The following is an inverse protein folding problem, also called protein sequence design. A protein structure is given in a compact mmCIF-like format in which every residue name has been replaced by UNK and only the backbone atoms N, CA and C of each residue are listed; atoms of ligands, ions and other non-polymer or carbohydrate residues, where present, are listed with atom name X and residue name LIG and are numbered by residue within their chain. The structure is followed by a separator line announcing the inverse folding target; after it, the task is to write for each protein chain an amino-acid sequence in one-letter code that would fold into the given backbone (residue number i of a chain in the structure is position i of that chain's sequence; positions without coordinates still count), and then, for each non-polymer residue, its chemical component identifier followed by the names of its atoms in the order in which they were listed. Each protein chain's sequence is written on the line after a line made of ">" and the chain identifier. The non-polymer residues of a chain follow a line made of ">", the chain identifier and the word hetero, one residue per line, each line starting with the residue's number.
data_IF_528626173076
#
_entry.id   IF_528626173076
#
_cell.length_a   1.000
_cell.length_b   1.000
_cell.length_c   1.000
_cell.angle_alpha   90.00
_cell.angle_beta   90.00
_cell.angle_gamma   90.00
#
_symmetry.space_group_name_H-M   'P 1'
#
loop_
_entity.id
_entity.type
_entity.pdbx_description
1 polymer ?
#
# COMPACT_ATOMS: atom_id res chain seq x y z
N UNK A 1 21.19 -8.82 -25.06
CA UNK A 1 20.37 -9.44 -25.35
C UNK A 1 18.58 -9.84 -25.48
N UNK A 2 18.53 -9.39 -24.11
CA UNK A 2 17.10 -8.74 -23.66
C UNK A 2 16.98 -6.87 -23.92
N UNK A 3 18.30 -6.40 -23.94
CA UNK A 3 18.00 -5.30 -24.35
C UNK A 3 17.23 -4.79 -26.00
N UNK A 4 16.33 -5.77 -26.54
CA UNK A 4 15.55 -5.40 -27.51
C UNK A 4 14.13 -5.89 -26.93
N UNK A 5 13.93 -6.70 -26.21
CA UNK A 5 12.82 -7.04 -25.49
C UNK A 5 12.17 -6.19 -24.34
N UNK A 6 10.94 -5.72 -24.73
CA UNK A 6 10.24 -4.46 -23.89
C UNK A 6 9.42 -4.75 -22.74
N UNK A 7 10.41 -6.39 -22.47
CA UNK A 7 9.46 -6.69 -20.99
C UNK A 7 10.95 -6.04 -19.97
N UNK A 8 10.17 -5.71 -18.81
CA UNK A 8 10.91 -5.63 -17.89
C UNK A 8 11.11 -6.70 -16.64
N UNK A 9 11.29 -7.33 -16.41
CA UNK A 9 12.03 -8.23 -15.84
C UNK A 9 11.63 -7.96 -13.82
N UNK A 10 11.89 -7.03 -14.18
CA UNK A 10 11.93 -6.14 -12.48
C UNK A 10 10.65 -6.23 -12.01
N UNK A 11 9.21 -5.72 -13.04
CA UNK A 11 7.82 -5.77 -12.63
C UNK A 11 7.38 -6.82 -12.33
N UNK A 12 8.12 -7.75 -13.39
CA UNK A 12 7.59 -9.49 -13.05
C UNK A 12 8.14 -10.43 -11.51
N UNK A 13 9.14 -9.80 -11.30
CA UNK A 13 9.07 -10.40 -9.98
C UNK A 13 8.68 -9.91 -8.69
N UNK A 14 8.44 -8.27 -9.16
CA UNK A 14 7.46 -7.83 -7.94
C UNK A 14 6.07 -8.91 -8.09
N UNK A 15 5.69 -8.55 -8.96
CA UNK A 15 4.19 -9.51 -9.56
C UNK A 15 4.28 -10.80 -8.98
N UNK A 16 5.39 -11.55 -8.77
CA UNK A 16 5.80 -13.03 -8.53
C UNK A 16 5.97 -13.03 -6.95
N UNK A 17 6.74 -12.40 -6.40
CA UNK A 17 6.89 -12.14 -5.20
C UNK A 17 5.38 -11.77 -4.37
N UNK A 18 4.78 -10.86 -4.66
CA UNK A 18 3.51 -10.25 -4.64
C UNK A 18 2.48 -11.21 -4.47
N UNK A 19 2.59 -11.96 -5.35
CA UNK A 19 1.64 -12.60 -5.23
C UNK A 19 1.77 -14.35 -4.90
N UNK A 20 2.16 -14.26 -4.36
CA UNK A 20 3.32 -16.19 -3.51
C UNK A 20 3.03 -15.33 -1.53
N UNK A 21 1.52 -16.08 -1.65
CA UNK A 21 1.31 -16.02 -0.06
C UNK A 21 1.99 -16.28 0.85
N UNK A 22 2.65 -17.36 0.55
CA UNK A 22 3.49 -17.95 1.39
C UNK A 22 4.90 -17.17 1.78
N UNK A 23 4.98 -16.11 1.45
CA UNK A 23 6.44 -15.16 1.38
C UNK A 23 5.86 -13.47 2.28
N UNK A 24 4.21 -13.53 2.54
CA UNK A 24 4.44 -12.12 2.90
C UNK A 24 4.53 -11.84 4.28
N UNK A 25 4.82 -13.13 5.45
CA UNK A 25 5.34 -13.26 6.49
C UNK A 25 6.96 -12.37 6.09
N UNK A 26 7.48 -13.16 5.51
CA UNK A 26 8.75 -13.09 5.23
C UNK A 26 9.16 -11.77 4.46
N UNK A 27 8.23 -11.24 3.56
CA UNK A 27 8.52 -9.49 3.12
C UNK A 27 8.11 -8.33 4.02
N UNK A 28 7.00 -8.95 4.94
CA UNK A 28 6.70 -7.87 6.32
C UNK A 28 7.51 -7.72 6.99
N UNK A 29 8.57 -8.99 7.66
CA UNK A 29 9.51 -9.57 8.43
C UNK A 29 10.41 -8.51 8.11
N UNK A 30 10.88 -8.89 6.96
CA UNK A 30 12.39 -7.86 6.38
C UNK A 30 11.79 -6.30 6.35
N UNK A 31 10.94 -5.79 6.01
CA UNK A 31 10.24 -4.46 5.23
C UNK A 31 10.31 -3.80 6.66
N UNK A 32 9.93 -4.27 8.06
CA UNK A 32 9.54 -3.66 9.42
C UNK A 32 10.89 -3.36 9.62
N UNK A 33 12.31 -3.95 9.02
CA UNK A 33 13.83 -3.93 9.89
C UNK A 33 14.06 -2.18 9.79
N UNK A 34 13.56 -1.62 8.04
CA UNK A 34 14.00 -0.45 7.18
C UNK A 34 12.88 0.50 6.54
N UNK A 35 11.74 0.18 7.68
CA UNK A 35 10.47 0.14 7.02
C UNK A 35 10.45 1.63 6.21
N UNK A 36 10.78 2.86 7.19
CA UNK A 36 10.58 4.32 6.78
C UNK A 36 11.61 4.62 5.13
N UNK A 37 12.87 3.86 4.80
CA UNK A 37 13.92 3.74 3.65
C UNK A 37 12.87 3.01 2.63
N UNK A 38 12.59 1.97 2.99
CA UNK A 38 12.06 1.50 1.72
C UNK A 38 10.70 1.52 1.14
N UNK A 39 9.72 2.40 2.16
CA UNK A 39 8.44 3.00 2.09
C UNK A 39 9.04 3.99 1.42
N UNK A 40 9.87 4.82 1.27
CA UNK A 40 10.68 6.11 0.83
C UNK A 40 10.96 5.50 -0.54
N UNK A 41 11.59 5.16 -0.79
CA UNK A 41 12.76 4.40 -1.88
C UNK A 41 11.29 4.13 -3.14
N UNK A 42 9.72 3.34 -2.64
CA UNK A 42 8.76 2.74 -3.29
C UNK A 42 8.26 3.84 -3.85
N UNK A 43 7.65 5.20 -3.35
CA UNK A 43 7.47 6.51 -3.24
C UNK A 43 8.07 7.24 -4.41
N UNK A 44 9.42 7.48 -3.85
CA UNK A 44 10.06 8.44 -5.25
C UNK A 44 10.14 7.44 -6.30
N UNK A 45 10.45 6.27 -6.40
CA UNK A 45 10.45 5.38 -7.91
C UNK A 45 8.37 5.46 -8.77
N UNK A 46 9.63 4.82 -10.10
CA UNK A 46 8.37 4.86 -11.10
C UNK A 46 7.05 4.33 -11.03
N UNK A 47 7.05 3.39 -9.84
CA UNK A 47 6.39 1.94 -9.53
C UNK A 47 4.93 2.84 -8.66
N UNK A 48 5.24 3.56 -8.19
CA UNK A 48 4.68 4.15 -7.33
C UNK A 48 2.98 4.35 -7.33
N UNK A 49 2.83 4.40 -8.53
CA UNK A 49 1.16 4.79 -9.47
C UNK A 49 1.44 4.01 -10.60
N UNK A 50 2.33 2.57 -10.89
CA UNK A 50 1.85 1.65 -12.16
C UNK A 50 0.41 1.08 -12.02
N UNK A 51 -0.01 0.96 -13.25
CA UNK A 51 -1.22 0.18 -13.31
C UNK A 51 -1.32 -1.19 -12.91
N UNK A 52 -0.20 -1.56 -13.08
CA UNK A 52 0.05 -3.05 -13.22
C UNK A 52 0.05 -3.35 -11.27
N UNK A 53 0.81 -2.65 -10.32
CA UNK A 53 0.46 -2.77 -9.45
C UNK A 53 -0.79 -2.47 -8.65
N UNK A 54 -1.23 -1.66 -8.83
CA UNK A 54 -3.17 -0.80 -8.39
C UNK A 54 -3.81 -1.73 -9.04
N UNK A 55 -3.76 -2.73 -9.74
CA UNK A 55 -4.93 -3.37 -10.27
C UNK A 55 -4.99 -5.15 -9.66
N UNK A 56 -3.91 -4.98 -8.50
CA UNK A 56 -3.98 -6.18 -7.55
C UNK A 56 -4.96 -5.97 -6.41
N UNK A 57 -5.75 -7.19 -5.25
CA UNK A 57 -6.17 -6.70 -4.57
C UNK A 57 -5.37 -6.14 -3.65
N UNK A 58 -5.79 -5.67 -2.75
CA UNK A 58 -5.19 -4.69 -1.44
C UNK A 58 -4.28 -5.29 -0.86
N UNK A 59 -4.48 -6.47 -0.24
CA UNK A 59 -3.08 -7.32 0.24
C UNK A 59 -1.59 -7.28 -0.64
N UNK A 60 -2.52 -7.84 -2.17
CA UNK A 60 -1.20 -8.11 -2.98
C UNK A 60 -0.54 -6.87 -3.37
N UNK A 61 -1.17 -6.09 -3.46
CA UNK A 61 -0.42 -4.57 -3.84
C UNK A 61 0.07 -4.12 -2.24
N UNK A 62 0.20 -4.16 -1.11
CA UNK A 62 0.69 -3.91 -0.11
C UNK A 62 2.46 -4.84 -0.24
N UNK A 63 2.19 -6.13 -0.26
CA UNK A 63 3.19 -6.85 -0.56
C UNK A 63 4.28 -6.24 -1.97
N UNK A 64 3.64 -6.24 -2.81
CA UNK A 64 4.25 -5.62 -4.12
C UNK A 64 4.82 -4.84 -3.69
N UNK A 65 4.47 -3.56 -3.23
CA UNK A 65 4.63 -2.09 -2.30
C UNK A 65 6.49 -2.04 -1.72
N UNK A 66 5.70 -3.54 -0.66
CA UNK A 66 7.05 -3.61 0.55
C UNK A 66 8.24 -3.77 -0.86
N UNK A 67 8.04 -5.06 -1.61
CA UNK A 67 8.93 -6.20 -2.17
C UNK A 67 9.66 -4.55 -3.13
N UNK A 68 8.70 -3.73 -4.07
CA UNK A 68 9.58 -2.93 -4.38
C UNK A 68 10.78 -2.22 -3.52
N UNK A 69 10.45 -1.69 -2.16
CA UNK A 69 11.01 -0.67 -1.28
C UNK A 69 12.30 -1.45 -1.08
N UNK A 70 12.36 -3.10 -0.85
CA UNK A 70 13.26 -3.61 -0.14
C UNK A 70 14.38 -3.76 -1.44
N UNK A 71 13.60 -3.68 -2.64
CA UNK A 71 14.49 -4.82 -3.90
C UNK A 71 15.71 -2.81 -4.30
N UNK A 72 14.36 -1.82 -4.93
CA UNK A 72 15.35 -0.74 -5.19
C UNK A 72 16.61 -0.47 -4.04
N UNK A 73 16.22 -0.44 -2.75
CA UNK A 73 16.94 -0.26 -1.64
C UNK A 73 18.43 -1.53 -1.96
N UNK A 74 17.89 -2.55 -2.26
CA UNK A 74 19.35 -3.11 -2.41
C UNK A 74 20.35 -2.87 -3.81
N UNK A 75 19.22 -2.68 -4.93
CA UNK A 75 19.66 -1.87 -6.30
C UNK A 75 20.71 -0.47 -5.99
N UNK A 76 20.15 0.07 -4.71
CA UNK A 76 20.44 1.37 -4.52
C UNK A 76 22.54 0.66 -4.25
N UNK A 77 22.56 -0.09 -3.26
CA UNK A 77 23.82 -0.76 -2.80
C UNK A 77 24.46 -2.08 -3.61
N UNK A 78 23.88 -1.79 -4.83
CA UNK A 78 24.40 -3.08 -5.74
C UNK A 78 24.86 -4.47 -5.31
N UNK A 79 23.29 -4.18 -4.31
CA UNK A 79 22.94 -5.66 -3.58
C UNK A 79 21.83 -6.57 -3.71
N UNK A 80 21.59 -7.71 -3.44
CA UNK A 80 20.68 -8.42 -4.19
C UNK A 80 20.26 -9.46 -3.46
N UNK A 81 20.62 -9.67 -1.98
CA UNK A 81 21.32 -10.56 -0.81
C UNK A 81 19.56 -11.22 -0.57
N UNK A 82 18.96 -9.97 -0.29
CA UNK A 82 17.26 -10.70 0.42
C UNK A 82 16.62 -10.79 -0.62
N UNK A 83 16.88 -10.03 -1.61
CA UNK A 83 15.93 -10.25 -2.68
C UNK A 83 16.01 -11.99 -3.64
N UNK A 84 17.53 -12.15 -3.36
CA UNK A 84 17.79 -13.92 -3.81
C UNK A 84 17.27 -14.64 -2.90
N UNK A 85 17.44 -14.22 -1.63
CA UNK A 85 16.86 -14.71 -0.26
C UNK A 85 15.42 -15.43 -0.29
N UNK A 86 14.54 -14.20 -0.87
CA UNK A 86 13.26 -14.35 -0.84
C UNK A 86 12.82 -15.38 -1.94
N UNK A 87 13.45 -14.61 -2.94
CA UNK A 87 13.26 -15.94 -4.78
C UNK A 87 13.57 -17.14 -4.15
N UNK A 88 14.56 -17.84 -3.05
CA UNK A 88 14.69 -19.36 -3.31
C UNK A 88 13.76 -19.61 -2.46
N UNK A 89 13.22 -19.11 -1.35
CA UNK A 89 12.73 -19.62 -0.33
C UNK A 89 11.32 -20.31 -1.42
N UNK A 90 10.84 -19.39 -1.92
CA UNK A 90 9.42 -19.13 -2.30
C UNK A 90 9.20 -19.57 -3.83
N UNK A 91 10.47 -19.56 -4.64
CA UNK A 91 10.43 -20.21 -6.01
C UNK A 91 11.86 -21.02 -6.21
N UNK A 92 11.81 -21.28 -5.68
CA UNK A 92 13.50 -22.60 -4.67
C UNK A 92 13.61 -23.72 -5.91
N UNK A 93 12.68 -23.93 -6.83
CA UNK A 93 13.08 -24.67 -7.93
C UNK A 93 13.34 -24.01 -9.34
N UNK A 94 12.73 -22.75 -9.38
CA UNK A 94 13.39 -22.03 -10.49
C UNK A 94 14.78 -21.90 -10.09
N UNK A 95 14.97 -21.02 -9.05
CA UNK A 95 16.31 -21.08 -8.30
C UNK A 95 17.54 -21.92 -8.53
N UNK A 96 17.37 -22.87 -8.59
CA UNK A 96 18.25 -23.96 -8.10
C UNK A 96 18.49 -24.28 -10.16
N UNK A 97 17.33 -24.57 -10.55
CA UNK A 97 17.46 -24.71 -11.97
C UNK A 97 18.38 -23.93 -12.60
N UNK A 98 18.00 -22.30 -12.61
CA UNK A 98 19.35 -21.65 -12.81
C UNK A 98 20.13 -21.39 -12.50
N UNK A 99 20.38 -21.72 -11.67
CA UNK A 99 21.92 -21.48 -10.88
C UNK A 99 22.45 -22.39 -11.50
N UNK A 100 22.22 -23.98 -11.48
CA UNK A 100 22.74 -24.92 -11.71
C UNK A 100 23.50 -25.15 -13.02
N UNK A 101 22.47 -24.85 -14.07
CA UNK A 101 22.62 -24.55 -15.72
C UNK A 101 23.36 -23.99 -16.34
N UNK A 102 24.32 -24.23 -17.02
CA UNK A 102 25.45 -23.48 -17.96
C UNK A 102 24.55 -22.56 -18.92
N UNK A 103 23.81 -23.45 -20.09
CA UNK A 103 22.84 -23.03 -21.03
C UNK A 103 21.65 -23.30 -20.78
N UNK A 104 20.49 -22.56 -20.64
CA UNK A 104 19.17 -22.47 -20.61
C UNK A 104 18.34 -23.13 -21.81
N UNK A 105 17.67 -24.37 -21.46
CA UNK A 105 16.22 -24.71 -22.70
C UNK A 105 15.22 -24.06 -22.18
N UNK A 106 14.43 -23.26 -22.52
CA UNK A 106 12.86 -22.53 -22.08
C UNK A 106 12.40 -24.15 -22.14
N UNK A 107 12.45 -24.79 -23.14
CA UNK A 107 11.21 -26.23 -23.08
C UNK A 107 11.12 -27.36 -22.08
N UNK A 108 12.47 -27.43 -21.94
CA UNK A 108 13.19 -28.17 -21.00
C UNK A 108 12.99 -27.82 -19.30
N UNK A 109 12.85 -26.52 -19.00
CA UNK A 109 12.31 -25.84 -18.11
C UNK A 109 10.84 -25.72 -17.91
N UNK A 110 10.12 -25.63 -18.89
CA UNK A 110 8.73 -25.87 -18.70
C UNK A 110 8.35 -27.22 -18.63
N UNK A 111 9.05 -28.22 -18.98
CA UNK A 111 8.36 -29.34 -18.87
C UNK A 111 9.15 -30.14 -17.58
N UNK A 112 9.97 -29.53 -16.84
CA UNK A 112 10.50 -29.57 -15.52
C UNK A 112 9.33 -28.60 -14.64
N UNK A 113 9.06 -28.05 -15.15
CA UNK A 113 7.83 -27.03 -14.10
C UNK A 113 6.75 -27.84 -14.19
N UNK A 114 6.11 -28.22 -15.35
CA UNK A 114 4.89 -28.84 -15.18
C UNK A 114 5.04 -30.62 -14.77
N UNK A 115 6.03 -31.22 -14.82
CA UNK A 115 6.43 -32.33 -13.98
C UNK A 115 5.67 -32.19 -12.74
N UNK A 116 6.06 -30.83 -11.62
CA UNK A 116 6.07 -30.28 -10.80
C UNK A 116 4.35 -30.02 -10.28
N UNK A 117 4.08 -29.19 -11.10
CA UNK A 117 3.21 -28.82 -10.99
C UNK A 117 1.73 -29.11 -12.14
N UNK A 118 1.76 -30.19 -12.57
CA UNK A 118 0.37 -30.77 -13.38
C UNK A 118 -0.67 -30.93 -12.62
N UNK A 119 -1.23 -30.26 -11.50
CA UNK A 119 -2.26 -30.78 -10.93
C UNK A 119 -3.06 -29.32 -11.40
N UNK A 120 -4.55 -29.67 -11.77
CA UNK A 120 -5.54 -28.14 -12.43
C UNK A 120 -5.39 -26.89 -11.28
N UNK A 121 -5.09 -25.81 -11.79
CA UNK A 121 -5.39 -24.77 -10.96
C UNK A 121 -3.73 -24.52 -10.88
N UNK A 122 -2.52 -25.35 -10.95
CA UNK A 122 -1.33 -24.82 -11.15
C UNK A 122 -0.27 -24.43 -11.82
N UNK A 123 -1.34 -24.56 -12.78
CA UNK A 123 -1.10 -23.39 -14.34
C UNK A 123 -0.74 -21.82 -14.06
N UNK A 124 -1.68 -21.18 -12.55
CA UNK A 124 -0.97 -19.86 -12.08
C UNK A 124 0.23 -19.82 -11.72
N UNK A 125 0.67 -20.42 -11.01
CA UNK A 125 2.06 -21.27 -10.23
C UNK A 125 2.93 -20.61 -11.12
N UNK A 126 2.83 -21.62 -12.07
CA UNK A 126 3.94 -21.59 -13.01
C UNK A 126 4.19 -20.48 -13.87
N UNK A 127 3.62 -19.84 -13.87
CA UNK A 127 3.40 -18.21 -14.62
C UNK A 127 4.82 -17.32 -13.71
N UNK A 128 4.16 -17.55 -12.56
CA UNK A 128 5.55 -16.66 -11.25
C UNK A 128 6.43 -17.28 -11.17
N UNK A 129 6.66 -18.66 -11.53
CA UNK A 129 7.36 -19.19 -11.55
C UNK A 129 8.72 -18.67 -12.97
N UNK A 130 8.02 -18.89 -14.21
CA UNK A 130 8.71 -18.30 -15.63
C UNK A 130 8.74 -16.43 -15.22
N UNK A 131 8.14 -15.66 -14.76
CA UNK A 131 8.22 -14.53 -14.35
C UNK A 131 9.82 -14.46 -13.78
N UNK A 132 9.94 -15.34 -12.41
CA UNK A 132 11.16 -15.54 -11.95
C UNK A 132 12.22 -16.22 -12.03
N UNK A 133 12.09 -16.66 -13.79
CA UNK A 133 12.85 -17.71 -14.44
C UNK A 133 13.55 -16.82 -15.09
N UNK A 134 13.14 -15.58 -15.55
CA UNK A 134 13.33 -14.60 -16.85
C UNK A 134 14.32 -13.55 -15.56
N UNK A 135 14.08 -13.20 -14.54
CA UNK A 135 14.70 -12.17 -13.56
C UNK A 135 16.05 -12.71 -13.18
N UNK A 136 16.39 -14.59 -12.66
CA UNK A 136 17.22 -14.84 -12.75
C UNK A 136 18.07 -15.21 -13.32
N UNK A 137 17.47 -15.10 -15.53
CA UNK A 137 18.51 -15.88 -16.02
C UNK A 137 19.27 -14.29 -16.58
N UNK A 138 18.51 -12.71 -16.34
CA UNK A 138 19.22 -11.83 -16.28
C UNK A 138 20.30 -11.40 -15.58
N UNK A 139 19.94 -11.39 -14.11
CA UNK A 139 20.59 -11.71 -13.05
C UNK A 139 21.42 -12.29 -13.38
N UNK A 140 21.80 -13.69 -13.47
CA UNK A 140 23.12 -14.77 -13.76
C UNK A 140 23.66 -14.77 -14.91
N UNK A 141 23.44 -13.59 -16.03
CA UNK A 141 23.54 -13.51 -17.41
C UNK A 141 23.93 -14.90 -17.68
N UNK A 142 22.29 -15.81 -17.49
CA UNK A 142 22.30 -16.89 -18.49
C UNK A 142 22.04 -16.45 -20.31
N UNK A 143 22.41 -17.04 -21.15
CA UNK A 143 21.69 -17.03 -22.34
C UNK A 143 20.61 -18.18 -22.23
N UNK A 144 19.61 -17.79 -22.89
CA UNK A 144 18.59 -19.26 -23.25
C UNK A 144 18.17 -18.18 -24.74
N UNK A 145 17.27 -19.33 -25.67
CA UNK A 145 17.23 -19.02 -27.32
C UNK A 145 15.78 -18.20 -26.77
N UNK A 146 15.83 -17.21 -27.02
CA UNK A 146 14.41 -16.32 -27.15
C UNK A 146 13.48 -16.71 -28.65
N UNK A 147 14.20 -17.19 -29.42
CA UNK A 147 13.63 -17.63 -30.79
C UNK A 147 12.46 -18.51 -31.02
N UNK A 148 13.11 -19.69 -30.29
CA UNK A 148 12.26 -20.43 -30.36
C UNK A 148 10.41 -20.80 -29.91
N UNK A 149 9.42 -20.77 -30.67
CA UNK A 149 8.42 -20.70 -30.86
C UNK A 149 7.41 -20.75 -29.46
N UNK A 150 8.17 -21.43 -28.61
CA UNK A 150 7.89 -21.67 -27.17
C UNK A 150 8.07 -20.36 -26.41
N UNK A 151 9.28 -19.96 -26.42
CA UNK A 151 9.91 -18.78 -25.52
C UNK A 151 9.15 -17.41 -26.36
N UNK A 152 8.93 -17.53 -27.55
CA UNK A 152 7.78 -16.32 -27.92
C UNK A 152 6.97 -16.44 -27.44
N UNK A 153 6.11 -17.74 -27.25
CA UNK A 153 4.85 -17.32 -26.80
C UNK A 153 4.66 -17.11 -25.31
N UNK A 154 6.20 -17.73 -24.65
CA UNK A 154 5.93 -17.31 -23.35
C UNK A 154 6.22 -16.11 -23.36
N UNK A 155 6.88 -15.17 -23.56
CA UNK A 155 7.57 -13.45 -23.88
C UNK A 155 5.89 -12.83 -24.26
N UNK A 156 5.35 -13.51 -25.22
CA UNK A 156 4.06 -12.93 -25.32
C UNK A 156 3.13 -12.69 -24.26
N UNK A 157 3.15 -13.87 -23.85
CA UNK A 157 2.88 -14.53 -22.61
C UNK A 157 3.22 -13.51 -21.09
N UNK A 158 4.03 -12.85 -21.11
CA UNK A 158 4.93 -11.99 -19.75
C UNK A 158 4.49 -10.88 -20.35
N UNK A 159 4.46 -10.03 -21.79
CA UNK A 159 4.06 -8.95 -22.27
C UNK A 159 2.89 -8.80 -21.63
N UNK A 160 1.59 -9.45 -21.83
CA UNK A 160 0.40 -9.76 -21.66
C UNK A 160 0.13 -9.66 -19.97
N UNK A 161 1.41 -10.09 -19.01
CA UNK A 161 1.24 -9.84 -17.74
C UNK A 161 1.43 -8.05 -17.83
N UNK A 162 2.54 -7.19 -17.97
CA UNK A 162 3.07 -6.40 -18.04
C UNK A 162 1.96 -5.33 -18.26
N UNK A 163 1.50 -5.88 -19.34
CA UNK A 163 0.90 -4.41 -20.42
C UNK A 163 -0.56 -4.62 -20.48
N UNK A 164 -1.35 -5.60 -19.15
CA UNK A 164 -2.61 -5.88 -19.11
C UNK A 164 -3.62 -4.27 -18.68
N UNK A 165 -2.83 -3.90 -18.28
CA UNK A 165 -3.35 -2.38 -17.89
C UNK A 165 -3.27 -1.65 -18.64
N UNK A 166 -2.18 -1.14 -19.45
CA UNK A 166 -2.16 0.01 -20.31
C UNK A 166 -2.73 -0.39 -21.69
N UNK A 167 -2.53 -1.48 -22.51
CA UNK A 167 -2.91 -1.78 -23.41
C UNK A 167 -4.72 -1.98 -23.45
N UNK A 168 -5.74 -1.92 -22.52
CA UNK A 168 -6.77 -2.20 -22.25
C UNK A 168 -7.70 -1.25 -22.73
N UNK A 169 -6.91 -0.08 -21.96
CA UNK A 169 -7.27 1.08 -22.54
C UNK A 169 -7.41 1.52 -23.81
N UNK A 170 -6.66 1.34 -24.66
CA UNK A 170 -5.95 1.29 -25.93
C UNK A 170 -7.05 0.39 -26.71
N UNK A 171 -7.10 -0.81 -26.89
CA UNK A 171 -7.99 -1.61 -27.07
C UNK A 171 -9.42 -2.11 -27.23
N UNK A 172 -9.61 -1.12 -26.25
CA UNK A 172 -11.24 -1.12 -25.71
C UNK A 172 -11.39 0.49 -26.24
N UNK A 173 -10.51 1.51 -26.65
CA UNK A 173 -11.15 2.35 -27.74
C UNK A 173 -11.27 1.87 -28.96
N UNK A 174 -10.35 1.24 -29.56
CA UNK A 174 -10.45 0.66 -30.83
C UNK A 174 -11.69 -0.40 -31.14
N UNK A 175 -12.15 -1.22 -30.34
CA UNK A 175 -12.87 -2.07 -30.23
C UNK A 175 -14.12 -1.36 -29.70
N UNK A 176 -14.19 -0.26 -28.97
CA UNK A 176 -15.52 0.59 -28.84
C UNK A 176 -15.63 1.71 -30.41
N UNK A 177 -14.63 1.62 -31.20
CA UNK A 177 -14.55 2.40 -32.21
C UNK A 177 -15.86 1.59 -33.16
N UNK A 178 -15.17 0.12 -33.49
CA UNK A 178 -15.68 -0.99 -34.30
C UNK A 178 -16.49 -1.13 -34.01
N UNK A 179 -17.21 -1.00 -32.71
CA UNK A 179 -18.54 -1.63 -32.41
C UNK A 179 -19.67 -0.35 -32.36
N UNK A 180 -19.12 1.12 -32.45
CA UNK A 180 -19.91 2.02 -32.05
C UNK A 180 -21.43 1.61 -32.09
N UNK A 181 -21.49 2.03 -33.21
CA UNK A 181 -23.03 1.83 -34.29
C UNK A 181 -24.03 1.09 -33.59
N UNK A 182 -23.61 -0.48 -33.18
CA UNK A 182 -24.14 -1.21 -32.39
C UNK A 182 -24.48 -0.70 -30.76
N UNK A 183 -23.45 -0.41 -30.57
CA UNK A 183 -23.86 -0.29 -29.10
C UNK A 183 -24.78 1.19 -28.74
N UNK A 184 -24.69 2.35 -29.39
CA UNK A 184 -25.58 3.04 -30.18
C UNK A 184 -26.69 3.06 -30.00
N UNK A 185 -26.95 1.78 -30.98
CA UNK A 185 -28.26 1.14 -30.85
C UNK A 185 -28.84 0.29 -30.14
N UNK A 186 -28.10 -0.42 -29.51
CA UNK A 186 -28.47 -1.02 -28.58
C UNK A 186 -28.52 -0.11 -26.91
N UNK A 187 -27.75 1.43 -27.00
CA UNK A 187 -28.31 1.86 -26.11
C UNK A 187 -29.89 2.47 -26.27
N UNK A 188 -30.03 2.57 -27.26
CA UNK A 188 -31.29 3.43 -27.73
C UNK A 188 -32.73 1.83 -27.62
N UNK A 189 -32.26 0.77 -27.67
CA UNK A 189 -33.36 -0.29 -26.97
C UNK A 189 -33.56 -0.20 -26.10
N UNK A 190 -32.52 0.11 -24.92
CA UNK A 190 -32.38 0.02 -23.74
C UNK A 190 -32.82 0.94 -22.76
N UNK A 191 -33.14 2.29 -23.87
CA UNK A 191 -33.88 3.11 -23.45
C UNK A 191 -32.66 3.94 -22.39
N UNK A 192 -31.29 3.42 -22.62
CA UNK A 192 -30.01 4.48 -22.11
C UNK A 192 -30.04 6.07 -23.19
N UNK A 193 -30.46 7.38 -22.50
CA UNK A 193 -30.28 8.28 -22.61
C UNK A 193 -29.01 9.06 -21.93
N UNK A 194 -28.12 9.85 -22.89
CA UNK A 194 -26.99 10.33 -22.28
C UNK A 194 -27.09 11.38 -20.82
N UNK A 195 -28.07 11.48 -20.50
CA UNK A 195 -28.78 11.83 -19.44
C UNK A 195 -28.13 11.06 -18.10
N UNK A 196 -26.85 11.43 -17.65
CA UNK A 196 -26.05 10.00 -16.57
C UNK A 196 -26.67 9.73 -15.60
N UNK A 197 -26.56 8.52 -15.06
CA UNK A 197 -26.60 7.73 -14.01
C UNK A 197 -27.74 7.40 -14.27
N UNK A 198 -28.50 6.25 -14.95
CA UNK A 198 -29.08 4.72 -14.53
C UNK A 198 -29.04 4.95 -13.05
N UNK A 199 -29.95 5.42 -11.87
CA UNK A 199 -29.72 4.37 -10.58
C UNK A 199 -30.53 3.20 -11.30
N UNK A 200 -29.50 2.34 -11.19
CA UNK A 200 -29.78 0.78 -11.68
C UNK A 200 -30.97 0.62 -10.85
N UNK A 201 -31.01 0.89 -9.08
CA UNK A 201 -32.29 0.28 -8.45
C UNK A 201 -33.51 0.94 -9.21
N UNK A 202 -33.79 2.53 -9.54
CA UNK A 202 -34.95 2.80 -10.48
C UNK A 202 -35.41 1.95 -11.40
N UNK A 203 -34.44 0.94 -11.83
CA UNK A 203 -34.84 0.08 -13.24
C UNK A 203 -35.20 -1.29 -13.01
N UNK A 204 -34.70 -1.98 -11.89
CA UNK A 204 -34.65 -3.22 -11.18
C UNK A 204 -35.82 -2.89 -10.00
N UNK A 205 -36.35 -1.73 -9.68
CA UNK A 205 -37.49 -1.31 -8.85
C UNK A 205 -38.39 -1.58 -9.52
N UNK A 206 -38.84 -0.95 -10.91
CA UNK A 206 -39.84 -0.75 -11.71
C UNK A 206 -40.24 -2.11 -12.15
N UNK A 207 -39.28 -3.03 -12.23
CA UNK A 207 -39.16 -4.73 -13.12
C UNK A 207 -39.66 -5.22 -11.76
N UNK A 208 -39.31 -5.28 -10.75
CA UNK A 208 -39.54 -6.11 -9.39
C UNK A 208 -41.21 -6.14 -9.38
N UNK A 209 -41.16 -4.67 -9.29
CA UNK A 209 -42.63 -4.32 -8.57
C UNK A 209 -43.88 -4.66 -10.63
N UNK A 210 -43.36 -4.67 -11.52
CA UNK A 210 -43.78 -5.10 -12.24
C UNK A 210 -44.57 -6.68 -12.79
N UNK A 211 -43.23 -7.51 -12.27
CA UNK A 211 -43.69 -8.90 -11.90
C UNK A 211 -44.03 -9.75 -10.86
N UNK A 212 -44.17 -9.02 -9.81
CA UNK A 212 -44.98 -9.22 -8.61
C UNK A 212 -46.22 -9.38 -8.43
N UNK A 213 -47.02 -8.55 -9.39
CA UNK A 213 -48.48 -8.22 -9.62
C UNK A 213 -49.03 -9.79 -10.24
N UNK A 214 -48.55 -10.70 -10.29
CA UNK A 214 -49.13 -11.93 -11.15
C UNK A 214 -48.50 -13.38 -10.71
N UNK A 215 -48.22 -13.40 -9.26
CA UNK A 215 -47.98 -14.77 -8.45
C UNK A 215 -49.32 -15.18 -7.45
N UNK A 216 -50.62 -15.73 -8.56
CA UNK A 216 -51.25 -16.66 -7.45
C UNK A 216 -50.04 -18.12 -7.25
N UNK A 217 -50.45 -18.85 -6.03
CA UNK A 217 -50.19 -20.04 -5.10
C UNK A 217 -49.61 -21.21 -6.31
N UNK A 218 -48.57 -21.95 -5.82
CA UNK A 218 -48.58 -23.63 -6.14
C UNK A 218 -47.47 -23.63 -4.75
N UNK A 219 -48.53 -24.81 -3.89
CA UNK A 219 -47.59 -25.52 -2.97
C UNK A 219 -46.96 -26.14 -3.33
N UNK A 220 -45.53 -26.54 -2.98
CA UNK A 220 -45.10 -27.97 -3.42
C UNK A 220 -44.31 -28.56 -1.77
N UNK A 221 -44.35 -29.91 -1.98
CA UNK A 221 -44.28 -30.83 -0.84
C UNK A 221 -42.87 -31.31 -0.78
N UNK A 222 -42.86 -31.25 1.12
CA UNK A 222 -41.28 -32.12 1.22
C UNK A 222 -40.61 -32.85 0.59
N UNK A 223 -39.44 -32.61 0.87
CA UNK A 223 -38.19 -33.66 0.21
C UNK A 223 -38.01 -35.00 0.37
N UNK A 224 -37.22 -35.80 -0.18
CA UNK A 224 -36.37 -36.96 0.25
C UNK A 224 -35.22 -36.48 -0.34
N UNK A 225 -34.01 -35.89 1.06
CA UNK A 225 -32.70 -35.95 1.11
C UNK A 225 -31.88 -37.25 1.60
N UNK A 226 -31.08 -37.27 0.58
CA UNK A 226 -30.72 -38.61 -0.16
C UNK A 226 -28.93 -37.87 0.07
N UNK A 227 -28.63 -38.56 1.55
CA UNK A 227 -27.29 -38.36 1.98
C UNK A 227 -26.36 -38.70 0.68
N UNK A 228 -25.13 -38.17 -0.03
CA UNK A 228 -24.42 -38.31 -0.77
C UNK A 228 -23.11 -38.37 -0.11
N UNK A 229 -22.37 -39.80 -0.43
CA UNK A 229 -21.33 -40.59 -0.42
C UNK A 229 -20.18 -39.58 -0.62
N UNK A 230 -18.73 -39.46 0.43
CA UNK A 230 -17.48 -38.94 -0.06
C UNK A 230 -16.59 -39.21 -1.30
N UNK A 231 -17.37 -40.45 -1.89
CA UNK A 231 -17.14 -40.42 -3.16
C UNK A 231 -17.33 -39.96 -4.35
N UNK A 232 -19.06 -39.58 -3.83
CA UNK A 232 -19.28 -38.83 -5.42
C UNK A 232 -18.96 -37.42 -5.39
N UNK A 233 -19.00 -36.98 -3.69
CA UNK A 233 -18.51 -35.26 -3.81
C UNK A 233 -16.64 -35.67 -4.41
N UNK A 234 -15.90 -36.35 -4.65
CA UNK A 234 -14.65 -36.61 -5.11
C UNK A 234 -15.22 -36.32 -6.78
N UNK A 235 -15.78 -37.63 -7.37
CA UNK A 235 -16.17 -37.20 -8.71
C UNK A 235 -17.13 -36.26 -9.23
N UNK A 236 -17.59 -35.52 -8.30
CA UNK A 236 -18.23 -34.36 -8.99
C UNK A 236 -17.96 -33.20 -8.85
N UNK A 237 -16.45 -32.96 -7.55
CA UNK A 237 -15.24 -31.81 -8.19
C UNK A 237 -14.44 -32.30 -9.20
N UNK A 238 -13.99 -33.38 -9.63
CA UNK A 238 -13.48 -33.47 -10.97
C UNK A 238 -14.46 -33.29 -11.74
N UNK A 239 -15.64 -33.63 -12.43
CA UNK A 239 -16.45 -33.44 -13.54
C UNK A 239 -17.15 -31.90 -12.95
N UNK A 240 -17.52 -31.21 -11.99
CA UNK A 240 -17.66 -29.51 -12.17
C UNK A 240 -16.27 -28.94 -12.79
N UNK A 241 -15.22 -29.24 -12.30
CA UNK A 241 -13.75 -29.02 -12.85
C UNK A 241 -13.94 -28.92 -14.44
N UNK A 242 -14.25 -29.80 -14.81
CA UNK A 242 -14.11 -30.14 -16.29
C UNK A 242 -15.32 -29.94 -16.90
N UNK A 243 -16.30 -29.24 -16.38
CA UNK A 243 -17.63 -28.53 -17.10
C UNK A 243 -17.19 -27.08 -16.78
N UNK A 244 -16.69 -26.68 -15.86
CA UNK A 244 -16.07 -24.96 -15.36
C UNK A 244 -14.82 -25.10 -16.69
N UNK A 245 -14.02 -25.80 -17.25
CA UNK A 245 -12.68 -25.45 -17.79
C UNK A 245 -12.92 -25.82 -19.37
N UNK A 246 -14.56 -26.22 -19.92
CA UNK A 246 -14.51 -26.86 -21.66
C UNK A 246 -14.69 -25.17 -22.13
N UNK A 247 -14.86 -25.24 -23.21
CA UNK A 247 -14.31 -24.06 -24.40
C UNK A 247 -16.12 -23.46 -24.09
N UNK A 248 -16.75 -24.10 -24.05
CA UNK A 248 -18.48 -23.47 -23.82
C UNK A 248 -19.24 -24.21 -22.24
N UNK A 249 -18.24 -24.33 -21.33
CA UNK A 249 -18.77 -24.21 -19.87
C UNK A 249 -18.70 -22.97 -19.35
N UNK A 250 -18.92 -23.17 -17.97
CA UNK A 250 -19.16 -21.58 -17.29
C UNK A 250 -18.22 -20.79 -17.35
N UNK A 251 -17.07 -21.07 -17.48
CA UNK A 251 -15.84 -20.40 -17.24
C UNK A 251 -15.37 -19.36 -18.66
N UNK A 252 -16.65 -19.75 -20.09
CA UNK A 252 -16.48 -18.90 -21.31
C UNK A 252 -16.67 -17.67 -21.06
N UNK A 253 -17.17 -17.14 -19.72
CA UNK A 253 -17.41 -16.09 -19.66
C UNK A 253 -16.66 -15.30 -18.41
N UNK A 254 -15.61 -15.73 -18.18
CA UNK A 254 -14.65 -15.73 -17.50
C UNK A 254 -13.69 -14.45 -18.00
N UNK A 255 -13.77 -14.58 -19.32
CA UNK A 255 -12.86 -13.79 -20.16
C UNK A 255 -12.92 -12.52 -20.25
N UNK A 256 -14.56 -12.47 -20.71
CA UNK A 256 -15.62 -11.05 -20.44
C UNK A 256 -15.73 -10.33 -19.61
N UNK A 257 -15.69 -10.61 -17.90
CA UNK A 257 -15.65 -10.48 -17.00
C UNK A 257 -14.18 -9.66 -16.37
N UNK A 258 -13.20 -10.73 -16.99
CA UNK A 258 -12.07 -10.34 -16.69
C UNK A 258 -11.27 -9.45 -17.74
N UNK A 259 -11.88 -8.71 -18.90
CA UNK A 259 -11.75 -7.86 -19.97
C UNK A 259 -12.57 -6.47 -18.72
N UNK A 260 -13.61 -6.62 -18.70
CA UNK A 260 -14.63 -5.90 -17.50
C UNK A 260 -13.68 -5.05 -17.01
N UNK A 261 -13.50 -6.57 -15.48
CA UNK A 261 -12.62 -5.63 -14.57
C UNK A 261 -10.86 -4.84 -15.07
N UNK A 262 -10.44 -5.49 -16.23
CA UNK A 262 -9.31 -4.53 -16.35
C UNK A 262 -9.59 -3.20 -16.98
N UNK A 263 -10.87 -2.96 -17.38
CA UNK A 263 -10.99 -1.39 -18.27
C UNK A 263 -11.57 -0.61 -16.71
N UNK A 264 -11.31 -1.40 -15.51
CA UNK A 264 -11.73 -0.82 -14.48
C UNK A 264 -10.67 -1.03 -13.26
N UNK A 265 -9.50 -1.13 -14.04
CA UNK A 265 -8.22 -1.00 -13.52
C UNK A 265 -7.81 -1.83 -12.31
N UNK A 266 -8.68 -3.65 -12.73
CA UNK A 266 -8.45 -4.69 -11.44
C UNK A 266 -8.42 -5.97 -12.01
N UNK A 267 -7.43 -6.65 -11.69
CA UNK A 267 -6.93 -7.89 -11.92
C UNK A 267 -7.92 -8.81 -11.04
N UNK A 268 -9.17 -9.73 -12.24
CA UNK A 268 -9.99 -10.22 -12.10
C UNK A 268 -9.51 -11.60 -12.33
N UNK A 269 -8.31 -12.18 -12.79
CA UNK A 269 -7.93 -13.42 -12.27
C UNK A 269 -6.91 -12.76 -10.55
N UNK A 270 -6.20 -12.36 -10.73
CA UNK A 270 -5.85 -11.54 -8.99
C UNK A 270 -6.90 -12.07 -8.43
N UNK A 271 -7.74 -11.25 -8.21
CA UNK A 271 -8.86 -11.50 -7.43
C UNK A 271 -9.92 -12.59 -7.13
N UNK A 272 -9.90 -13.87 -7.90
CA UNK A 272 -10.74 -14.54 -7.89
C UNK A 272 -9.32 -15.82 -7.12
N UNK A 273 -8.04 -15.47 -7.37
CA UNK A 273 -7.20 -16.61 -6.78
C UNK A 273 -6.79 -15.88 -5.10
N UNK A 274 -7.04 -14.48 -5.06
CA UNK A 274 -6.26 -14.35 -3.55
C UNK A 274 -7.61 -13.93 -2.68
N UNK A 275 -8.49 -14.03 -3.79
CA UNK A 275 -10.25 -14.47 -2.37
C UNK A 275 -10.49 -15.46 -2.35
N UNK A 276 -10.33 -16.25 -1.10
CA UNK A 276 -10.41 -16.98 -0.35
C UNK A 276 -12.49 -17.51 -0.70
N UNK A 277 -13.19 -17.91 -1.57
CA UNK A 277 -14.08 -18.37 -1.23
C UNK A 277 -15.01 -19.70 -0.20
N UNK A 278 -15.23 -19.76 0.66
CA UNK A 278 -15.62 -20.76 1.69
C UNK A 278 -16.53 -21.81 0.82
N UNK A 279 -16.73 -22.96 1.60
CA UNK A 279 -17.53 -24.01 0.66
C UNK A 279 -19.32 -23.01 1.12
N UNK A 280 -18.99 -22.72 2.07
CA UNK A 280 -20.66 -21.95 2.54
C UNK A 280 -21.33 -21.43 0.99
N UNK A 281 -19.82 -20.18 0.93
CA UNK A 281 -20.54 -19.15 0.11
C UNK A 281 -20.44 -20.05 -1.22
N UNK A 282 -19.73 -21.30 -2.20
CA UNK A 282 -19.95 -21.88 -3.51
C UNK A 282 -21.12 -22.69 -3.16
N UNK A 283 -21.80 -22.80 -1.72
CA UNK A 283 -22.79 -23.68 -1.44
C UNK A 283 -24.44 -23.20 -1.62
N UNK A 284 -24.34 -21.42 -1.08
CA UNK A 284 -24.81 -20.57 -1.48
C UNK A 284 -25.25 -19.75 -2.60
N UNK A 285 -24.38 -19.73 -3.13
CA UNK A 285 -24.45 -19.51 -4.94
C UNK A 285 -25.00 -20.40 -5.79
N UNK A 286 -24.94 -21.55 -5.77
CA UNK A 286 -25.05 -22.75 -6.50
C UNK A 286 -26.76 -22.96 -5.57
N UNK A 287 -27.20 -23.01 -4.57
CA UNK A 287 -28.54 -23.01 -4.25
C UNK A 287 -29.21 -21.87 -4.77
N UNK A 288 -28.67 -20.77 -4.43
CA UNK A 288 -29.73 -19.48 -5.28
C UNK A 288 -29.83 -19.40 -6.61
N UNK A 289 -28.14 -20.11 -7.51
CA UNK A 289 -28.85 -20.33 -8.76
C UNK A 289 -29.81 -21.92 -8.87
N UNK A 290 -29.81 -22.80 -8.55
CA UNK A 290 -30.82 -23.79 -8.56
C UNK A 290 -32.28 -23.59 -8.12
N UNK A 291 -32.79 -22.46 -7.21
CA UNK A 291 -33.80 -21.86 -6.58
C UNK A 291 -34.06 -21.20 -8.23
N UNK A 292 -33.66 -20.18 -8.78
CA UNK A 292 -33.78 -19.25 -9.61
C UNK A 292 -33.92 -20.11 -10.95
N UNK A 293 -33.60 -21.36 -11.05
CA UNK A 293 -33.87 -22.37 -12.14
C UNK A 293 -34.99 -22.79 -11.89
N UNK A 294 -35.23 -23.31 -11.10
CA UNK A 294 -36.86 -24.37 -10.58
C UNK A 294 -37.77 -22.98 -10.59
N UNK A 295 -37.74 -21.94 -9.75
CA UNK A 295 -38.70 -20.91 -10.28
C UNK A 295 -39.06 -20.58 -11.59
N UNK A 296 -37.98 -20.84 -12.66
CA UNK A 296 -38.10 -20.21 -14.06
C UNK A 296 -37.45 -18.68 -14.13
N UNK A 297 -36.98 -17.93 -13.38
CA UNK A 297 -36.54 -17.13 -12.92
C UNK A 297 -35.47 -16.75 -13.98
N UNK A 298 -34.69 -17.99 -13.83
CA UNK A 298 -33.19 -18.15 -15.64
C UNK A 298 -33.73 -19.51 -16.19
N UNK A 299 -33.15 -19.37 -17.19
CA UNK A 299 -32.96 -20.58 -18.40
C UNK A 299 -31.30 -21.39 -17.98
N UNK A 300 -31.23 -22.98 -18.54
CA UNK A 300 -30.30 -23.43 -18.37
C UNK A 300 -28.80 -22.95 -19.19
N UNK A 301 -29.39 -22.01 -19.94
CA UNK A 301 -28.34 -21.42 -20.71
C UNK A 301 -27.81 -20.16 -20.46
N UNK A 302 -28.39 -19.15 -19.46
CA UNK A 302 -28.06 -18.45 -18.65
C UNK A 302 -27.26 -18.73 -17.26
N UNK A 303 -27.80 -19.57 -17.03
CA UNK A 303 -26.78 -20.68 -15.58
C UNK A 303 -24.85 -20.01 -15.44
N UNK A 304 -25.02 -20.48 -16.94
CA UNK A 304 -23.34 -20.58 -16.96
C UNK A 304 -22.83 -19.60 -16.74
N UNK A 305 -23.48 -18.10 -17.50
CA UNK A 305 -23.46 -16.62 -17.16
C UNK A 305 -23.28 -16.61 -16.19
N UNK A 306 -24.46 -16.81 -15.13
CA UNK A 306 -24.94 -15.87 -13.78
C UNK A 306 -23.83 -16.71 -12.88
N UNK A 307 -23.81 -18.20 -13.03
CA UNK A 307 -22.44 -18.88 -12.47
C UNK A 307 -20.99 -18.08 -12.42
N UNK A 308 -20.32 -17.74 -13.22
CA UNK A 308 -19.17 -17.02 -13.29
C UNK A 308 -19.48 -15.50 -12.49
N UNK A 309 -20.45 -15.00 -12.87
CA UNK A 309 -21.02 -13.38 -12.23
C UNK A 309 -20.92 -13.44 -11.22
N UNK A 310 -21.72 -14.62 -10.30
CA UNK A 310 -22.04 -14.26 -8.97
C UNK A 310 -20.66 -15.02 -8.31
N UNK A 311 -19.46 -15.52 -8.88
CA UNK A 311 -18.56 -16.39 -8.53
C UNK A 311 -17.61 -15.06 -8.56
N UNK A 312 -17.56 -13.96 -9.08
CA UNK A 312 -16.92 -12.79 -9.31
C UNK A 312 -17.43 -11.83 -8.18
N UNK A 313 -18.58 -11.57 -8.12
CA UNK A 313 -19.66 -10.80 -7.34
C UNK A 313 -19.17 -11.44 -5.74
N UNK A 314 -19.08 -12.71 -5.52
CA UNK A 314 -18.39 -12.91 -4.16
C UNK A 314 -17.25 -12.51 -4.00
N UNK A 315 -16.76 -12.90 -5.05
CA UNK A 315 -14.88 -12.33 -4.37
C UNK A 315 -15.10 -11.03 -4.72
N UNK A 316 -15.48 -9.54 -5.64
CA UNK A 316 -15.48 -8.51 -4.83
C UNK A 316 -16.02 -8.43 -3.69
N UNK A 317 -17.00 -8.62 -3.10
CA UNK A 317 -17.94 -8.52 -2.07
C UNK A 317 -16.92 -8.69 -1.03
N UNK A 318 -16.02 -10.08 -1.22
CA UNK A 318 -14.94 -9.95 0.29
C UNK A 318 -14.20 -9.57 0.14
N UNK A 319 -13.13 -8.79 -1.09
CA UNK A 319 -12.01 -8.26 -1.19
C UNK A 319 -12.43 -6.90 -0.58
N UNK A 320 -13.87 -6.25 -0.87
CA UNK A 320 -14.37 -5.05 -0.31
C UNK A 320 -14.16 -5.29 1.17
N UNK A 321 -15.07 -6.34 1.74
CA UNK A 321 -14.49 -6.54 3.14
C UNK A 321 -13.73 -6.49 3.68
N UNK A 322 -12.73 -7.36 3.37
CA UNK A 322 -10.95 -7.83 3.71
C UNK A 322 -10.46 -6.52 3.75
N UNK A 323 -10.31 -5.17 2.29
CA UNK A 323 -9.83 -3.84 2.58
C UNK A 323 -10.79 -3.01 3.43
N UNK A 324 -11.79 -2.85 3.61
CA UNK A 324 -12.47 -1.90 4.60
C UNK A 324 -11.92 -2.55 5.87
N UNK A 325 -12.06 -4.04 5.99
CA UNK A 325 -11.37 -4.22 7.98
C UNK A 325 -9.99 -4.10 7.68
N UNK A 326 -9.52 -4.28 6.90
CA UNK A 326 -7.44 -3.57 7.40
C UNK A 326 -7.59 -2.17 7.26
N UNK A 327 -8.49 -1.24 6.28
CA UNK A 327 -8.34 -0.02 6.44
C UNK A 327 -8.63 0.67 7.96
N UNK A 328 -9.54 -0.17 8.70
CA UNK A 328 -10.40 0.64 9.68
C UNK A 328 -9.61 0.28 11.14
N UNK A 329 -8.23 -0.83 11.01
CA UNK A 329 -7.55 -1.73 11.51
C UNK A 329 -6.72 -0.62 11.60
N UNK A 330 -5.70 -0.80 10.39
CA UNK A 330 -4.67 0.39 10.30
C UNK A 330 -5.03 1.56 10.90
N UNK A 331 -5.89 2.02 10.69
CA UNK A 331 -6.33 3.71 11.09
C UNK A 331 -6.08 3.45 12.67
N UNK A 332 -6.70 2.72 13.06
CA UNK A 332 -7.30 2.45 14.43
C UNK A 332 -5.61 2.21 15.02
N UNK A 333 -4.40 1.66 14.94
CA UNK A 333 -3.48 1.63 15.16
C UNK A 333 -2.59 2.74 14.82
N UNK A 334 -2.64 3.37 13.60
CA UNK A 334 -1.61 4.63 13.10
C UNK A 334 -2.33 5.78 13.86
N UNK A 335 -3.40 5.66 14.53
CA UNK A 335 -3.67 6.48 15.65
C UNK A 335 -3.77 6.74 17.32
N UNK A 336 -3.82 5.59 17.63
CA UNK A 336 -3.34 5.40 18.46
C UNK A 336 -1.58 5.50 19.07
N UNK A 337 -0.69 4.74 18.30
CA UNK A 337 0.75 5.21 17.78
C UNK A 337 0.95 6.54 17.95
N UNK A 338 0.50 7.39 17.01
CA UNK A 338 0.48 8.55 17.35
C UNK A 338 0.44 9.34 18.61
N UNK A 339 -0.96 9.00 19.22
CA UNK A 339 -1.09 9.64 20.56
C UNK A 339 -0.02 9.07 21.60
N UNK A 340 0.74 7.85 21.37
CA UNK A 340 1.42 7.35 22.35
C UNK A 340 2.86 8.03 21.99
N UNK A 341 3.15 8.10 20.73
CA UNK A 341 4.58 8.88 20.55
C UNK A 341 4.04 10.64 20.86
N UNK A 342 3.09 10.86 20.63
CA UNK A 342 2.32 12.87 21.03
C UNK A 342 2.61 12.95 22.52
N UNK A 343 1.92 11.55 23.28
CA UNK A 343 2.50 11.79 24.77
C UNK A 343 4.03 11.91 25.30
N UNK A 344 4.58 10.39 24.87
CA UNK A 344 6.09 10.41 24.84
C UNK A 344 6.83 11.80 24.94
N UNK A 345 6.05 12.56 23.54
CA UNK A 345 7.25 13.86 23.19
C UNK A 345 7.01 15.12 24.05
N UNK A 346 5.36 14.95 24.47
CA UNK A 346 4.57 15.84 25.76
C UNK A 346 5.38 15.48 26.94
N UNK A 347 5.76 14.31 27.43
CA UNK A 347 6.47 14.02 28.91
C UNK A 347 7.52 14.55 28.99
N UNK A 348 9.20 14.49 27.15
CA UNK A 348 10.05 14.98 27.36
C UNK A 348 9.65 16.70 27.35
N UNK A 349 9.21 16.90 26.77
CA UNK A 349 9.00 18.82 26.68
C UNK A 349 8.79 19.12 27.98
N UNK A 350 7.64 18.48 28.78
CA UNK A 350 7.63 18.90 30.43
C UNK A 350 8.62 18.66 31.12
N UNK A 351 9.04 17.87 31.08
CA UNK A 351 10.98 17.68 31.67
C UNK A 351 11.80 18.47 31.21
N UNK A 352 11.80 19.21 29.94
CA UNK A 352 13.08 19.70 29.91
C UNK A 352 12.24 21.42 30.11
N UNK A 353 11.06 21.42 30.22
CA UNK A 353 10.32 22.89 30.65
C UNK A 353 10.60 23.12 32.25
N UNK A 354 10.47 21.74 32.97
CA UNK A 354 10.48 21.39 34.35
C UNK A 354 12.12 22.08 34.70
N UNK A 355 13.14 21.06 34.06
CA UNK A 355 14.31 21.39 34.11
C UNK A 355 14.89 22.80 33.82
N UNK A 356 14.46 23.75 33.03
CA UNK A 356 14.67 25.34 32.27
C UNK A 356 13.87 25.98 33.66
N UNK A 357 12.79 25.79 34.28
CA UNK A 357 11.91 26.40 35.21
C UNK A 357 13.02 26.61 36.39
N UNK A 358 13.36 25.29 36.70
CA UNK A 358 14.74 25.49 38.13
C UNK A 358 15.62 26.20 37.80
N UNK A 359 16.04 25.81 37.01
CA UNK A 359 17.59 27.03 36.48
C UNK A 359 17.24 28.21 36.34
N UNK A 360 16.28 28.93 35.45
CA UNK A 360 15.50 30.38 35.68
C UNK A 360 15.39 31.21 37.42
N UNK A 361 14.94 29.91 38.40
CA UNK A 361 14.62 29.98 39.56
C UNK A 361 15.59 30.36 40.10
N UNK A 362 17.25 29.33 40.00
CA UNK A 362 17.98 29.51 40.93
C UNK A 362 19.45 30.36 40.02
N UNK A 363 19.05 31.60 38.90
CA UNK A 363 19.35 32.48 38.26
C UNK A 363 18.63 34.18 39.15
N UNK A 364 17.43 33.48 38.88
CA UNK A 364 16.95 34.65 39.74
C UNK A 364 16.91 34.71 41.31
N UNK A 365 17.19 33.56 42.05
CA UNK A 365 17.98 33.87 42.81
C UNK A 365 19.46 34.55 43.52
N UNK A 366 20.49 33.89 42.35
CA UNK A 366 21.55 34.87 42.43
C UNK A 366 21.77 36.02 42.06
N UNK A 367 20.68 36.19 40.98
CA UNK A 367 20.61 37.55 40.89
C UNK A 367 20.16 38.55 42.13
N UNK A 368 19.30 38.20 42.84
CA UNK A 368 18.25 38.69 43.76
C UNK A 368 19.23 38.71 44.95
N UNK A 369 20.64 37.86 45.32
CA UNK A 369 21.51 37.76 46.38
C UNK A 369 22.59 39.08 46.13
N UNK A 370 22.95 39.13 44.67
CA UNK A 370 24.01 40.00 44.54
C UNK A 370 23.32 41.47 43.64
N UNK A 371 22.05 41.42 43.35
CA UNK A 371 21.29 42.80 44.01
C UNK A 371 21.50 43.59 45.46
N UNK A 372 20.96 42.16 46.17
CA UNK A 372 21.02 42.90 47.94
C UNK A 372 22.78 43.03 47.97
N UNK A 373 23.48 42.63 47.75
CA UNK A 373 25.21 43.17 48.05
C UNK A 373 25.43 44.62 47.21
N UNK A 374 25.23 44.66 45.85
CA UNK A 374 25.24 45.85 45.51
C UNK A 374 24.56 46.91 45.94
N UNK A 375 23.28 47.00 46.23
CA UNK A 375 22.36 47.43 47.14
C UNK A 375 23.54 47.96 48.45
N UNK A 376 24.02 47.25 49.27
CA UNK A 376 24.66 47.58 50.26
C UNK A 376 25.98 48.29 50.10
N UNK A 377 26.55 47.84 48.75
CA UNK A 377 27.95 48.39 48.85
C UNK A 377 27.21 49.88 48.34
N UNK A 378 26.72 49.93 47.54
CA UNK A 378 25.95 51.61 47.57
C UNK A 378 25.82 52.38 48.38
N UNK A 379 25.36 51.82 49.66
CA UNK A 379 24.92 52.26 50.87
C UNK A 379 26.39 53.11 51.57
N UNK A 380 27.27 52.00 51.46
CA UNK A 380 28.71 52.57 52.19
C UNK A 380 29.36 53.56 51.28
N UNK A 381 29.15 52.84 49.94
CA UNK A 381 29.99 54.81 49.16
C UNK A 381 29.16 55.65 49.36
N UNK A 382 27.92 55.61 49.38
CA UNK A 382 27.51 56.88 49.29
C UNK A 382 27.62 57.38 51.24
N UNK A 383 27.68 56.61 52.06
CA UNK A 383 28.40 57.26 53.33
C UNK A 383 29.72 57.89 53.16
N UNK A 384 30.27 57.28 52.75
CA UNK A 384 32.20 57.25 52.26
C UNK A 384 32.27 58.68 51.35
N UNK A 385 31.48 59.07 50.61
CA UNK A 385 31.42 59.97 49.57
C UNK A 385 31.14 61.56 50.63
N UNK A 386 29.97 60.62 51.24
CA UNK A 386 29.10 62.26 52.05
C UNK A 386 30.36 62.74 53.18
N UNK A 387 30.94 61.34 53.84
CA UNK A 387 31.97 61.70 54.90
C UNK A 387 33.71 62.62 54.03
N UNK A 388 33.67 62.44 52.99
CA UNK A 388 34.47 62.65 52.10
C UNK A 388 33.95 64.46 51.73
N UNK A 389 32.74 64.86 51.33
CA UNK A 389 32.28 65.57 50.71
C UNK A 389 32.34 66.65 52.20
N UNK A 390 32.11 66.08 53.03
CA UNK A 390 32.17 67.19 54.41
C UNK A 390 33.36 67.71 54.85
N UNK A 391 34.23 66.63 54.69
CA UNK A 391 36.21 66.91 55.37
C UNK A 391 36.41 67.99 53.91
N UNK A 392 35.88 67.95 52.80
CA UNK A 392 36.15 68.90 52.10
C UNK A 392 35.82 70.14 52.07
N UNK A 393 34.74 70.03 52.79
CA UNK A 393 34.05 71.40 53.33
C UNK A 393 34.48 72.21 54.58
N UNK A 394 35.11 71.58 54.93
CA UNK A 394 36.12 71.83 56.38
C UNK A 394 37.33 72.22 56.04
N UNK A 395 37.85 71.69 54.99
CA UNK A 395 39.48 72.25 54.40
C UNK A 395 39.25 73.50 53.57
N UNK A 396 38.20 73.76 52.62
CA UNK A 396 37.86 74.77 51.87
C UNK A 396 37.72 76.05 52.95
N UNK A 397 36.66 75.88 54.13
CA UNK A 397 36.66 76.64 55.36
C UNK A 397 37.88 77.23 56.00
N UNK A 398 38.76 76.04 55.94
CA UNK A 398 40.14 76.43 56.82
C UNK A 398 41.00 77.33 55.71
N UNK A 399 40.84 77.16 54.40
CA UNK A 399 41.71 78.54 53.12
C UNK A 399 40.90 78.98 53.18
N UNK A 400 39.98 79.41 53.34
CA UNK A 400 39.23 80.57 53.30
C UNK A 400 40.00 81.48 54.63
N UNK A 401 40.06 80.97 55.36
CA UNK A 401 40.55 81.42 57.10
C UNK A 401 41.85 81.89 56.47
N UNK A 402 42.62 81.06 56.38
CA UNK A 402 43.71 81.50 55.85
C UNK A 402 44.34 82.44 55.00
N UNK A 403 43.57 82.42 54.16
CA UNK A 403 43.49 83.73 53.20
C UNK A 403 43.10 85.03 53.72
N UNK A 404 42.08 84.98 54.36
CA UNK A 404 41.30 86.12 55.84
C UNK A 404 42.75 86.40 56.55
N UNK A 405 43.71 85.32 56.79
CA UNK A 405 44.74 85.67 57.57
C UNK A 405 45.78 86.43 56.83
N UNK A 406 46.10 86.22 55.54
CA UNK A 406 46.92 86.93 54.82
C UNK A 406 46.55 87.87 54.47
N UNK A 407 45.68 88.48 54.31
CA UNK A 407 44.71 89.60 54.29
C UNK A 407 44.81 90.67 55.18
N UNK A 408 44.56 90.52 56.44
CA UNK A 408 44.87 90.88 57.75
C UNK A 408 46.29 91.57 57.90
N UNK A 409 47.72 90.70 57.56
CA UNK A 409 48.45 90.72 57.57
C UNK A 409 49.19 91.63 56.68
N UNK A 410 48.87 91.87 55.59
CA UNK A 410 48.83 92.84 54.71
C UNK A 410 48.32 94.24 55.19
N UNK A 411 47.26 94.20 55.41
CA UNK A 411 46.40 95.34 55.73
C UNK A 411 47.35 96.12 56.72
N UNK A 412 48.17 95.38 57.76
CA UNK A 412 48.46 95.93 59.03
C UNK A 412 50.39 96.37 58.82
N UNK A 413 50.69 96.06 57.35
CA UNK A 413 52.02 96.35 56.92
C UNK A 413 51.41 97.75 55.53
N UNK A 414 49.90 97.88 55.60
CA UNK A 414 50.02 99.03 55.02
C UNK A 414 49.43 100.72 55.89
N UNK A 415 49.97 99.80 57.43
CA UNK A 415 49.24 101.40 58.61
C UNK A 415 50.65 101.47 59.41
N UNK A 416 51.63 101.49 58.14
CA UNK A 416 53.10 101.33 58.99
C UNK A 416 54.21 102.16 57.87
N UNK A 417 53.32 103.19 57.28
CA UNK A 417 53.90 104.36 56.67
C UNK A 417 53.07 105.33 56.19
#
# INVERSE_FOLDING_TARGET
>A
MLENSTIDPFKLLIVSLGSADTTYIDIDSVYKKREDEYYRLYKESEYYNDPLFLSFTTENSEVMKKSIGIILWEKEREQDIITLSLIKKTHRFTYNYVKQKGEIDIGQYAEFLYDRFNKPGDTFRMRYHFAVFVYLCVHFKKVFDTFSPFAQHLMMYLKMIENSFEESFIGISDDYRKYKVKIEKDKQVLGIHNSGILRASEYFDRQIWNEHNNFEDETRTETELKVLDQNYMQEYKEQLFSRLTKRNGESRYLVAHNNLLRYFGLDGRNLLESTKLTKSDVNSIYANLYSSLEEGVISEDEKALLTSSSFLLAALINEYKNTRERYFEQLKDSFYYEIDKMKKDLVKEKESLKAKREELKKQKQEFLTTNKELTKNLKVLQEELNKHKKSLMVKEGENKRTKKGSKRVERAKRTLI
#
